data_IF_985820281437
#
_entry.id   IF_985820281437
#
_cell.length_a   1.000
_cell.length_b   1.000
_cell.length_c   1.000
_cell.angle_alpha   90.00
_cell.angle_beta   90.00
_cell.angle_gamma   90.00
#
_symmetry.space_group_name_H-M   'P 1'
#
loop_
_entity.id
_entity.type
_entity.pdbx_description
1 polymer ?
#
# COMPACT_ATOMS: atom_id res chain seq x y z
N UNK A 1 -48.31 27.57 34.72
CA UNK A 1 -49.36 27.21 33.76
C UNK A 1 -49.34 27.07 32.45
N UNK A 2 -49.73 25.84 32.41
CA UNK A 2 -50.27 25.01 31.39
C UNK A 2 -48.71 25.14 29.54
N UNK A 3 -48.66 24.40 29.55
CA UNK A 3 -48.77 23.18 29.15
C UNK A 3 -48.77 22.42 27.82
N UNK A 4 -47.83 21.22 27.79
CA UNK A 4 -47.94 20.15 26.43
C UNK A 4 -47.52 19.89 25.47
N UNK A 5 -46.61 19.07 24.74
CA UNK A 5 -46.77 18.31 23.47
C UNK A 5 -47.00 18.60 22.09
N UNK A 6 -46.28 18.32 21.40
CA UNK A 6 -46.46 17.30 20.29
C UNK A 6 -45.28 16.78 20.03
N UNK A 7 -44.93 15.77 20.33
CA UNK A 7 -44.25 14.47 19.50
C UNK A 7 -44.65 14.70 18.09
N UNK A 8 -43.45 15.52 16.68
CA UNK A 8 -43.94 14.80 15.66
C UNK A 8 -42.82 13.73 15.14
N UNK A 9 -43.67 12.46 15.22
CA UNK A 9 -42.59 11.00 14.85
C UNK A 9 -42.50 11.48 13.19
N UNK A 10 -41.19 11.41 12.49
CA UNK A 10 -40.92 11.11 11.22
C UNK A 10 -40.06 9.72 11.39
N UNK A 11 -41.20 8.93 10.41
CA UNK A 11 -40.50 7.40 9.87
C UNK A 11 -39.31 8.29 8.90
N UNK A 12 -38.67 6.71 8.71
CA UNK A 12 -37.18 6.59 8.62
C UNK A 12 -37.65 6.71 6.70
N UNK A 13 -36.76 7.25 6.44
CA UNK A 13 -36.39 7.08 4.94
C UNK A 13 -35.96 5.97 4.08
N UNK A 14 -35.97 5.50 3.23
CA UNK A 14 -35.33 4.00 3.26
C UNK A 14 -34.08 4.49 2.24
N UNK A 15 -32.88 3.90 2.88
CA UNK A 15 -31.87 3.74 2.09
C UNK A 15 -31.90 2.82 0.95
N UNK A 16 -31.06 3.52 -0.31
CA UNK A 16 -31.10 2.79 -1.54
C UNK A 16 -30.52 1.30 -1.69
N UNK A 17 -31.22 0.74 -2.39
CA UNK A 17 -31.06 -1.03 -2.24
C UNK A 17 -30.05 -1.19 -3.56
N UNK A 18 -28.76 -0.38 -3.34
CA UNK A 18 -27.26 -0.79 -4.60
C UNK A 18 -26.26 -1.15 -4.28
N UNK A 19 -26.09 -1.87 -2.66
CA UNK A 19 -25.71 -2.87 -1.90
C UNK A 19 -25.74 -4.33 -2.24
N UNK A 20 -26.81 -4.70 -2.66
CA UNK A 20 -27.12 -6.38 -2.50
C UNK A 20 -26.94 -6.95 -4.21
N UNK A 21 -26.51 -5.70 -5.13
CA UNK A 21 -26.12 -6.26 -6.64
C UNK A 21 -24.84 -6.81 -6.74
N UNK A 22 -24.03 -6.13 -6.14
CA UNK A 22 -22.87 -6.28 -6.05
C UNK A 22 -22.35 -7.77 -5.77
N UNK A 23 -23.08 -8.56 -4.86
CA UNK A 23 -22.51 -9.40 -4.05
C UNK A 23 -22.53 -10.82 -4.32
N UNK A 24 -23.93 -10.69 -5.63
CA UNK A 24 -24.19 -11.77 -7.07
C UNK A 24 -23.59 -11.96 -7.41
N UNK A 25 -22.79 -10.66 -8.35
CA UNK A 25 -21.87 -11.18 -9.45
C UNK A 25 -20.24 -11.69 -9.27
N UNK A 26 -20.39 -11.32 -7.74
CA UNK A 26 -18.87 -11.99 -7.58
C UNK A 26 -18.76 -13.84 -7.63
N UNK A 27 -20.14 -14.01 -7.09
CA UNK A 27 -20.23 -15.48 -7.79
C UNK A 27 -20.47 -16.38 -8.48
N UNK A 28 -20.70 -15.31 -9.87
CA UNK A 28 -20.96 -15.91 -11.66
C UNK A 28 -19.48 -15.62 -12.11
N UNK A 29 -18.16 -15.40 -11.53
CA UNK A 29 -16.93 -15.84 -11.93
C UNK A 29 -16.88 -16.88 -11.61
N UNK A 30 -17.58 -18.12 -12.13
CA UNK A 30 -16.92 -19.64 -12.61
C UNK A 30 -15.52 -20.20 -11.55
N UNK A 31 -15.48 -19.49 -10.15
CA UNK A 31 -14.34 -20.29 -9.19
C UNK A 31 -15.41 -21.58 -8.45
N UNK A 32 -15.53 -22.54 -9.58
CA UNK A 32 -15.62 -23.60 -9.21
C UNK A 32 -14.20 -24.25 -8.96
N UNK A 33 -14.33 -24.86 -7.53
CA UNK A 33 -12.90 -25.64 -7.24
C UNK A 33 -13.60 -26.81 -6.78
N UNK A 34 -12.93 -27.61 -7.55
CA UNK A 34 -13.31 -29.24 -7.06
C UNK A 34 -12.42 -29.22 -6.03
N UNK A 35 -13.21 -29.00 -4.64
CA UNK A 35 -12.67 -29.90 -3.23
C UNK A 35 -12.83 -30.98 -3.34
N UNK A 36 -11.86 -31.70 -3.21
CA UNK A 36 -11.79 -33.07 -2.43
C UNK A 36 -11.79 -32.72 -1.39
N UNK A 37 -13.08 -34.06 -0.80
CA UNK A 37 -12.68 -33.54 0.90
C UNK A 37 -12.33 -34.88 1.46
N UNK A 38 -11.18 -34.52 1.65
CA UNK A 38 -10.29 -35.03 2.40
C UNK A 38 -10.24 -34.83 3.90
N UNK A 39 -10.78 -35.85 4.85
CA UNK A 39 -10.72 -34.80 6.21
C UNK A 39 -9.81 -34.08 7.18
N UNK A 40 -9.94 -32.87 7.35
CA UNK A 40 -9.10 -32.13 8.06
C UNK A 40 -9.09 -32.41 9.88
N UNK A 41 -8.02 -33.42 9.93
CA UNK A 41 -7.82 -33.03 11.11
C UNK A 41 -7.60 -31.54 12.07
N UNK A 42 -8.59 -31.41 13.01
CA UNK A 42 -8.07 -30.26 13.90
C UNK A 42 -6.60 -30.77 14.72
N UNK A 43 -6.23 -29.68 15.03
CA UNK A 43 -4.96 -29.75 15.76
C UNK A 43 -3.50 -29.53 14.98
N UNK A 44 -3.40 -28.41 14.31
CA UNK A 44 -1.61 -27.85 14.17
C UNK A 44 -0.82 -27.69 14.93
N UNK A 45 -0.37 -27.54 16.00
CA UNK A 45 0.36 -26.18 17.03
C UNK A 45 1.46 -25.99 16.42
N UNK A 46 1.17 -24.46 16.30
CA UNK A 46 2.20 -23.64 15.41
C UNK A 46 3.56 -23.68 16.07
N UNK A 47 4.58 -24.70 16.11
CA UNK A 47 5.79 -24.47 16.60
C UNK A 47 6.22 -22.59 16.91
N UNK A 48 6.43 -22.52 18.13
CA UNK A 48 7.79 -21.15 18.26
C UNK A 48 9.11 -21.29 18.00
N UNK A 49 9.29 -20.55 16.87
CA UNK A 49 10.34 -20.56 16.18
C UNK A 49 10.31 -19.49 15.20
N UNK A 50 10.82 -18.80 14.37
CA UNK A 50 10.64 -18.04 13.32
C UNK A 50 10.13 -18.53 11.95
N UNK A 51 8.79 -19.25 11.81
CA UNK A 51 8.03 -19.84 11.49
C UNK A 51 7.76 -18.88 9.65
N UNK A 52 7.69 -18.98 8.73
CA UNK A 52 6.91 -18.79 7.28
C UNK A 52 5.67 -19.21 7.54
N UNK A 53 5.31 -18.19 7.50
CA UNK A 53 3.30 -17.79 6.94
C UNK A 53 2.84 -18.71 6.15
N UNK A 54 2.00 -19.91 6.68
CA UNK A 54 1.25 -20.48 5.22
C UNK A 54 0.31 -19.97 4.88
N UNK A 55 -1.02 -20.78 3.96
CA UNK A 55 -2.26 -20.27 3.88
C UNK A 55 -2.45 -18.91 3.95
N UNK A 56 -1.46 -18.42 2.89
CA UNK A 56 -2.17 -16.61 2.77
C UNK A 56 -2.26 -16.66 1.55
N UNK A 57 -3.36 -15.47 1.43
CA UNK A 57 -4.11 -14.98 0.06
C UNK A 57 -2.83 -13.28 -0.22
N UNK A 58 -2.64 -13.05 -1.13
CA UNK A 58 -1.77 -11.96 -1.70
C UNK A 58 -2.90 -11.73 -2.89
N UNK A 59 -3.37 -10.18 -2.58
CA UNK A 59 -3.99 -9.86 -3.58
C UNK A 59 -3.01 -8.23 -3.91
N UNK A 60 -2.94 -8.21 -4.98
CA UNK A 60 -2.01 -7.11 -5.34
C UNK A 60 -2.68 -6.05 -6.28
N UNK A 61 -3.05 -4.94 -6.95
CA UNK A 61 -3.15 -4.20 -7.94
C UNK A 61 -3.50 -2.91 -7.71
N UNK A 62 -3.46 -1.87 -8.87
CA UNK A 62 -2.99 -0.68 -8.84
C UNK A 62 -4.33 0.32 -7.94
N UNK A 63 -3.95 1.68 -7.48
CA UNK A 63 -5.31 2.09 -6.60
C UNK A 63 -6.41 2.11 -7.41
N UNK A 64 -7.48 2.07 -6.97
CA UNK A 64 -9.05 2.29 -7.26
C UNK A 64 -9.09 1.02 -8.18
N UNK A 65 -8.37 -0.20 -8.59
CA UNK A 65 -8.58 -1.51 -8.61
C UNK A 65 -10.06 -2.14 -8.24
N UNK A 66 -10.00 -1.77 -7.46
CA UNK A 66 -11.32 -3.00 -6.35
C UNK A 66 -10.73 -4.01 -5.42
N UNK A 67 -9.34 -3.74 -5.28
CA UNK A 67 -8.98 -4.83 -4.33
C UNK A 67 -9.30 -5.03 -3.31
N UNK A 68 -9.53 -3.82 -2.56
CA UNK A 68 -10.04 -3.53 -0.82
C UNK A 68 -11.33 -4.30 -1.08
N UNK A 69 -12.14 -4.05 -1.93
CA UNK A 69 -13.59 -4.90 -1.77
C UNK A 69 -13.17 -6.53 -1.70
N UNK A 70 -12.57 -6.75 -2.51
CA UNK A 70 -12.48 -8.44 -2.96
C UNK A 70 -12.07 -8.73 -1.80
N UNK A 71 -10.71 -8.07 -0.83
CA UNK A 71 -10.04 -8.92 0.34
C UNK A 71 -11.32 -8.77 1.56
N UNK A 72 -12.28 -7.61 1.24
CA UNK A 72 -12.87 -7.98 2.26
C UNK A 72 -13.90 -9.09 1.90
N UNK A 73 -14.17 -9.25 0.90
CA UNK A 73 -15.54 -10.13 0.81
C UNK A 73 -14.67 -11.57 0.86
N UNK A 74 -13.34 -11.55 0.54
CA UNK A 74 -12.55 -12.86 0.77
C UNK A 74 -12.50 -13.06 2.47
N UNK A 75 -12.67 -11.95 3.09
CA UNK A 75 -11.85 -12.55 4.52
C UNK A 75 -13.38 -12.68 5.48
N UNK A 76 -14.23 -12.16 4.89
CA UNK A 76 -15.83 -12.35 5.66
C UNK A 76 -16.01 -14.03 5.01
N UNK A 77 -16.11 -14.58 3.82
CA UNK A 77 -16.33 -15.66 3.67
C UNK A 77 -15.09 -16.73 4.21
N UNK A 78 -14.23 -16.66 4.43
CA UNK A 78 -12.76 -17.77 4.89
C UNK A 78 -12.59 -17.22 5.77
N UNK A 79 -12.97 -16.67 6.66
CA UNK A 79 -12.71 -15.93 8.29
C UNK A 79 -10.90 -15.39 8.21
N UNK A 80 -10.62 -14.85 8.01
CA UNK A 80 -9.35 -14.38 7.41
C UNK A 80 -9.13 -12.79 8.02
N UNK A 81 -8.33 -12.60 8.33
CA UNK A 81 -7.62 -11.25 8.74
C UNK A 81 -6.88 -10.40 7.15
N UNK A 82 -7.77 -9.09 6.94
CA UNK A 82 -7.31 -8.42 5.89
C UNK A 82 -5.82 -7.41 6.82
N UNK A 83 -4.44 -7.36 5.94
CA UNK A 83 -3.30 -6.84 6.03
C UNK A 83 -2.89 -6.21 5.25
N UNK A 84 -2.99 -5.01 5.75
CA UNK A 84 -1.85 -3.66 4.35
C UNK A 84 -1.08 -4.08 3.95
N UNK A 85 -0.54 -3.91 2.51
CA UNK A 85 0.20 -4.12 2.01
C UNK A 85 0.31 -2.81 1.36
N UNK A 86 -0.40 -1.33 1.70
CA UNK A 86 0.75 -0.07 0.78
C UNK A 86 1.01 0.61 1.82
N UNK A 87 2.21 1.37 1.37
CA UNK A 87 3.38 2.45 1.68
C UNK A 87 2.86 3.58 2.56
N UNK A 88 1.08 3.72 2.05
CA UNK A 88 1.13 5.47 2.31
C UNK A 88 -0.68 5.19 3.28
N UNK A 89 -1.14 3.79 3.40
CA UNK A 89 -1.89 3.41 4.17
C UNK A 89 -1.44 3.02 5.92
N UNK A 90 -0.31 2.85 5.84
CA UNK A 90 0.74 2.93 7.50
C UNK A 90 0.04 3.64 8.28
N UNK A 91 0.09 5.22 7.89
CA UNK A 91 0.57 6.48 8.34
C UNK A 91 -1.34 7.21 8.93
N UNK A 92 -0.96 7.25 10.69
CA UNK A 92 -2.18 7.65 11.21
C UNK A 92 -3.11 8.60 10.47
N UNK A 93 -2.16 9.74 10.59
CA UNK A 93 -3.19 10.86 10.03
C UNK A 93 -3.65 11.11 8.68
N UNK A 94 -3.17 10.41 7.52
CA UNK A 94 -3.65 9.81 6.25
C UNK A 94 -5.37 8.85 6.17
N UNK A 95 -6.01 8.94 6.59
CA UNK A 95 -7.10 8.11 6.54
C UNK A 95 -7.73 8.43 5.16
N UNK A 96 -8.64 9.16 4.87
CA UNK A 96 -9.10 9.61 3.72
C UNK A 96 -8.47 9.65 2.66
N UNK A 97 -7.58 10.58 2.53
CA UNK A 97 -6.31 10.61 1.52
C UNK A 97 -6.21 9.35 0.48
N UNK A 98 -5.85 8.37 1.70
CA UNK A 98 -4.79 7.15 1.20
C UNK A 98 -6.43 5.99 1.47
N UNK A 99 -7.41 6.46 1.33
CA UNK A 99 -8.39 5.59 1.31
C UNK A 99 -8.41 4.30 2.21
N UNK A 100 -8.25 4.54 3.40
CA UNK A 100 -8.04 3.31 4.39
C UNK A 100 -9.58 2.53 4.43
N UNK A 101 -9.62 1.57 5.10
CA UNK A 101 -10.83 0.79 5.62
C UNK A 101 -11.75 1.84 6.73
N UNK A 102 -13.05 1.95 6.29
CA UNK A 102 -13.70 3.00 6.82
C UNK A 102 -14.26 2.04 8.63
N UNK A 103 -15.12 2.73 8.72
CA UNK A 103 -15.46 1.80 10.30
C UNK A 103 -16.62 0.79 10.18
N UNK A 104 -17.69 0.73 9.14
CA UNK A 104 -17.83 -0.25 8.40
C UNK A 104 -17.47 -1.24 7.86
N UNK A 105 -16.39 -1.11 7.17
CA UNK A 105 -15.71 -2.16 6.72
C UNK A 105 -14.56 -2.76 7.69
N UNK A 106 -13.81 -2.06 8.94
CA UNK A 106 -13.05 -2.66 9.98
C UNK A 106 -14.73 -3.53 11.20
N UNK A 107 -15.92 -3.60 11.21
CA UNK A 107 -16.64 -3.77 11.46
C UNK A 107 -17.31 -5.34 11.09
N UNK A 108 -16.38 -6.03 9.70
CA UNK A 108 -16.78 -7.04 9.07
C UNK A 108 -15.75 -8.07 8.87
N UNK A 109 -14.30 -7.31 8.90
CA UNK A 109 -13.41 -8.43 9.13
C UNK A 109 -11.81 -7.89 10.19
N UNK A 110 -11.18 -8.23 11.07
CA UNK A 110 -10.34 -8.36 11.52
C UNK A 110 -9.20 -7.70 10.26
N UNK A 111 -8.55 -6.37 10.88
CA UNK A 111 -7.60 -5.53 9.95
C UNK A 111 -5.99 -5.20 10.57
N UNK A 112 -4.95 -5.59 10.22
CA UNK A 112 -3.89 -4.84 10.44
C UNK A 112 -2.98 -4.29 9.51
N UNK A 113 -2.06 -3.44 10.58
CA UNK A 113 -1.19 -2.48 10.08
C UNK A 113 -1.64 -1.15 9.13
N UNK A 114 -2.80 -0.80 9.45
CA UNK A 114 -3.41 0.51 8.87
C UNK A 114 -3.62 1.33 10.34
N UNK A 115 -2.57 2.75 9.57
CA UNK A 115 -2.77 3.67 10.53
C UNK A 115 -1.72 3.86 11.95
N UNK A 116 -0.94 2.68 11.89
CA UNK A 116 0.39 2.43 12.82
C UNK A 116 1.31 3.21 13.58
N UNK A 117 1.39 3.90 11.79
CA UNK A 117 2.80 5.15 12.09
C UNK A 117 2.25 6.43 12.24
N UNK A 118 3.34 7.10 12.85
CA UNK A 118 2.91 8.46 13.22
C UNK A 118 3.55 8.75 11.65
N UNK A 119 2.74 10.06 10.82
CA UNK A 119 3.53 10.39 9.92
C UNK A 119 5.34 11.13 10.05
N UNK A 120 5.64 11.87 11.06
CA UNK A 120 7.02 12.24 11.28
C UNK A 120 7.80 10.85 11.43
N UNK A 121 7.24 9.41 11.52
CA UNK A 121 8.49 8.46 11.52
C UNK A 121 8.40 7.65 10.02
N UNK A 122 9.29 7.83 9.69
CA UNK A 122 9.98 7.49 8.57
C UNK A 122 9.81 5.84 8.78
N UNK A 123 9.19 5.10 7.93
CA UNK A 123 8.29 3.91 7.82
C UNK A 123 8.77 3.05 6.44
N UNK A 124 10.09 2.60 6.25
CA UNK A 124 10.62 1.08 5.04
C UNK A 124 10.03 0.40 4.57
N UNK A 125 9.63 -0.38 3.56
CA UNK A 125 9.86 -1.45 3.37
C UNK A 125 10.10 -3.08 4.08
N UNK A 126 11.31 -2.71 4.97
CA UNK A 126 12.02 -3.36 6.08
C UNK A 126 11.49 -3.40 7.17
N UNK A 127 11.16 -2.07 7.47
CA UNK A 127 9.81 -1.81 8.67
C UNK A 127 8.52 -2.41 8.79
N UNK A 128 7.88 -2.44 7.74
CA UNK A 128 6.96 -2.95 7.25
C UNK A 128 6.82 -4.81 7.35
N UNK A 129 8.18 -4.82 6.88
CA UNK A 129 8.16 -6.50 6.90
C UNK A 129 8.63 -7.24 8.42
N UNK A 130 9.11 -6.03 9.10
CA UNK A 130 9.38 -6.46 10.54
C UNK A 130 7.43 -6.68 11.61
N UNK A 131 7.10 -5.55 11.44
CA UNK A 131 5.62 -5.44 11.81
C UNK A 131 4.76 -7.01 11.46
N UNK A 132 4.97 -7.42 10.36
CA UNK A 132 4.14 -8.88 9.67
C UNK A 132 4.45 -9.55 10.29
N UNK A 133 6.36 -9.51 10.81
CA UNK A 133 6.77 -11.06 11.78
C UNK A 133 6.65 -10.84 12.95
N UNK A 134 6.54 -9.71 13.67
CA UNK A 134 6.04 -8.73 14.83
C UNK A 134 4.31 -9.88 15.08
N UNK A 135 3.75 -9.69 14.05
CA UNK A 135 2.31 -9.93 13.81
C UNK A 135 2.47 -11.32 14.00
N UNK A 136 2.93 -12.29 13.08
CA UNK A 136 3.06 -13.69 13.07
C UNK A 136 3.08 -14.47 14.59
N UNK A 137 4.26 -13.82 14.85
CA UNK A 137 4.72 -13.93 16.20
C UNK A 137 3.74 -13.87 17.35
N UNK A 138 3.53 -12.98 16.98
CA UNK A 138 1.95 -12.64 18.34
C UNK A 138 0.94 -13.70 17.89
N UNK A 139 0.79 -14.06 17.38
CA UNK A 139 0.09 -15.37 16.66
C UNK A 139 -1.40 -14.27 16.09
N UNK A 140 -1.16 -13.42 15.79
CA UNK A 140 -2.07 -12.99 14.84
C UNK A 140 -2.81 -13.88 13.79
N UNK A 141 -1.93 -14.32 13.10
CA UNK A 141 -2.43 -15.25 11.81
C UNK A 141 -2.28 -16.87 12.48
N UNK A 142 -2.68 -17.13 13.70
CA UNK A 142 -3.03 -18.35 13.91
C UNK A 142 -4.52 -18.57 13.99
N UNK A 143 -5.31 -17.82 14.55
CA UNK A 143 -6.38 -17.44 14.39
C UNK A 143 -7.30 -17.51 13.16
N UNK A 144 -6.51 -16.43 12.50
CA UNK A 144 -7.20 -15.91 10.89
C UNK A 144 -6.23 -15.65 9.89
N UNK A 145 -6.30 -16.57 9.26
CA UNK A 145 -5.14 -16.73 7.78
C UNK A 145 -5.30 -15.24 7.14
N UNK A 146 -3.98 -14.88 7.03
CA UNK A 146 -4.05 -13.06 6.20
C UNK A 146 -4.35 -13.33 5.07
N UNK A 147 -5.04 -12.26 4.74
CA UNK A 147 -4.93 -11.43 3.12
C UNK A 147 -4.08 -10.50 3.09
N UNK A 148 -3.04 -10.51 2.40
CA UNK A 148 -2.08 -8.99 2.46
C UNK A 148 -2.88 -8.18 1.04
N UNK A 149 -3.21 -6.96 0.78
CA UNK A 149 -3.35 -6.52 0.11
C UNK A 149 -3.38 -4.87 -0.20
N UNK A 150 -2.75 -4.93 -0.90
CA UNK A 150 -2.00 -3.46 -1.47
C UNK A 150 -1.69 -3.20 -2.98
N UNK A 151 -1.24 -1.88 -2.75
CA UNK A 151 -0.38 -1.42 -4.09
C UNK A 151 1.00 -1.48 -4.10
N UNK A 152 1.46 -1.62 -2.74
CA UNK A 152 3.19 -1.81 -2.62
C UNK A 152 3.92 -3.00 -3.71
N UNK A 153 4.11 -2.84 -4.71
CA UNK A 153 4.68 -4.22 -5.15
C UNK A 153 6.14 -4.91 -4.44
N UNK A 154 7.12 -3.95 -4.53
CA UNK A 154 8.08 -4.08 -2.75
C UNK A 154 7.83 -4.63 -1.73
N UNK A 155 6.02 -4.73 -1.46
CA UNK A 155 5.87 -5.43 -0.14
C UNK A 155 6.12 -7.05 -0.53
N UNK A 156 5.40 -7.20 -1.47
CA UNK A 156 4.88 -8.55 -1.81
C UNK A 156 6.06 -9.26 -2.14
N UNK A 157 7.34 -8.69 -2.95
CA UNK A 157 8.76 -9.47 -2.92
C UNK A 157 8.62 -9.81 -1.97
N UNK A 158 8.79 -8.63 -0.86
CA UNK A 158 9.45 -8.75 0.62
C UNK A 158 9.11 -10.02 1.01
N UNK A 159 7.85 -10.26 0.83
CA UNK A 159 7.25 -11.43 1.82
C UNK A 159 7.43 -12.69 0.95
N UNK A 160 7.08 -12.59 -0.51
CA UNK A 160 7.75 -14.13 -1.30
C UNK A 160 9.03 -14.42 -1.15
N UNK A 161 10.36 -13.47 -1.44
CA UNK A 161 11.76 -13.58 -1.77
C UNK A 161 12.53 -13.19 -0.32
N UNK A 162 11.60 -12.72 0.24
CA UNK A 162 12.58 -12.00 1.41
C UNK A 162 13.05 -10.97 0.87
N UNK A 163 13.72 -9.99 1.80
CA UNK A 163 14.27 -8.72 2.28
C UNK A 163 16.08 -8.44 2.55
N UNK A 164 16.93 -8.29 1.27
CA UNK A 164 18.09 -8.31 1.92
C UNK A 164 18.24 -7.44 2.89
N UNK A 165 18.77 -7.97 3.98
CA UNK A 165 19.49 -6.79 5.19
C UNK A 165 19.80 -5.51 4.92
N UNK A 166 20.07 -4.17 4.70
CA UNK A 166 20.68 -3.23 4.20
C UNK A 166 21.35 -2.69 5.56
N UNK A 167 22.84 -1.98 5.41
CA UNK A 167 22.82 -1.35 6.53
C UNK A 167 22.20 0.18 6.90
N UNK A 168 22.66 0.08 7.88
CA UNK A 168 22.09 1.34 8.26
C UNK A 168 22.83 2.89 7.98
N UNK A 169 22.36 3.46 7.69
CA UNK A 169 22.90 4.40 7.11
C UNK A 169 22.42 5.54 7.63
N UNK A 170 23.72 6.44 8.33
CA UNK A 170 23.48 7.43 9.31
C UNK A 170 23.14 8.60 8.66
N UNK A 171 22.07 9.21 9.27
CA UNK A 171 21.35 10.62 9.03
C UNK A 171 22.14 11.38 8.55
N UNK A 172 23.64 11.51 8.83
CA UNK A 172 24.72 12.41 8.35
C UNK A 172 24.63 12.57 7.00
N UNK A 173 25.21 11.04 6.52
CA UNK A 173 24.91 10.82 5.07
C UNK A 173 23.75 11.02 4.25
N UNK A 174 22.50 10.32 4.78
CA UNK A 174 21.61 10.70 4.04
C UNK A 174 20.88 11.91 3.67
N UNK A 175 21.32 12.97 4.95
CA UNK A 175 21.71 14.44 4.64
C UNK A 175 22.21 15.25 3.49
N UNK A 176 23.83 14.89 3.77
CA UNK A 176 24.80 15.32 2.76
C UNK A 176 24.34 14.64 1.20
N UNK A 177 24.21 13.41 1.12
CA UNK A 177 23.60 13.18 -0.23
C UNK A 177 22.11 13.41 -1.15
N UNK A 178 21.46 14.28 0.20
CA UNK A 178 20.40 14.58 -0.69
C UNK A 178 20.65 16.08 -0.51
N UNK A 179 21.01 16.93 0.03
CA UNK A 179 21.70 17.82 -0.49
C UNK A 179 22.64 18.18 -1.95
N UNK A 180 23.33 17.04 -2.10
CA UNK A 180 24.25 16.75 -3.50
C UNK A 180 23.33 16.58 -4.57
N UNK A 181 21.88 15.64 -4.32
CA UNK A 181 20.85 15.81 -5.65
C UNK A 181 20.56 16.78 -5.88
N UNK A 182 20.06 17.69 -4.98
CA UNK A 182 19.19 18.77 -5.22
C UNK A 182 20.22 19.69 -5.52
N UNK A 183 21.56 19.96 -5.18
CA UNK A 183 22.42 21.13 -5.90
C UNK A 183 23.42 20.63 -7.29
N UNK A 184 23.51 19.47 -7.06
CA UNK A 184 24.55 18.77 -8.39
C UNK A 184 23.35 17.37 -9.60
N UNK A 185 21.74 17.63 -9.28
CA UNK A 185 21.48 16.69 -9.88
C UNK A 185 22.02 15.38 -10.24
N UNK A 186 20.66 14.36 -10.98
CA UNK A 186 21.09 13.28 -10.98
C UNK A 186 22.03 12.43 -11.71
N UNK A 187 22.46 13.33 -13.14
CA UNK A 187 23.55 13.23 -13.70
C UNK A 187 24.62 12.82 -13.45
N UNK A 188 25.28 14.09 -12.50
CA UNK A 188 26.34 14.40 -11.72
C UNK A 188 26.63 13.07 -10.95
N UNK A 189 25.51 12.70 -9.88
CA UNK A 189 25.68 11.61 -9.06
C UNK A 189 25.83 10.42 -9.99
N UNK A 190 25.38 10.28 -11.01
CA UNK A 190 25.39 8.72 -11.66
C UNK A 190 26.68 8.83 -12.32
N UNK A 191 27.25 10.15 -12.72
CA UNK A 191 28.51 10.33 -13.22
C UNK A 191 29.50 9.92 -12.00
N UNK A 192 29.51 10.15 -10.83
CA UNK A 192 30.39 9.92 -9.57
C UNK A 192 29.83 8.48 -9.36
N UNK A 193 28.91 8.13 -9.41
CA UNK A 193 28.50 6.06 -8.77
C UNK A 193 29.48 5.75 -10.10
N UNK A 194 29.13 5.91 -11.24
CA UNK A 194 30.07 5.34 -12.07
C UNK A 194 32.06 5.18 -12.23
N UNK A 195 32.42 5.74 -11.20
CA UNK A 195 33.65 5.78 -11.06
C UNK A 195 33.50 5.07 -9.55
N UNK A 196 33.14 5.39 -8.92
CA UNK A 196 33.21 4.39 -7.13
C UNK A 196 32.39 3.11 -7.70
N UNK A 197 31.40 2.88 -8.00
CA UNK A 197 30.37 1.40 -8.03
C UNK A 197 30.23 1.31 -9.82
N UNK A 198 31.27 1.03 -11.08
CA UNK A 198 30.37 1.00 -12.33
C UNK A 198 29.30 0.05 -12.62
N UNK A 199 29.15 -1.37 -11.49
CA UNK A 199 28.79 -2.27 -11.75
C UNK A 199 27.13 -1.63 -11.37
N UNK A 200 26.62 -1.33 -10.30
CA UNK A 200 25.64 -0.25 -9.68
C UNK A 200 25.17 0.69 -10.87
N UNK A 201 26.19 1.44 -11.30
CA UNK A 201 25.83 2.63 -12.08
C UNK A 201 25.14 2.41 -13.56
N UNK A 202 25.90 0.97 -14.03
CA UNK A 202 25.45 0.69 -15.65
C UNK A 202 23.58 -0.11 -15.38
N UNK A 203 22.98 -0.69 -14.28
CA UNK A 203 22.41 -1.10 -14.27
C UNK A 203 20.51 0.62 -13.41
N UNK A 204 21.25 1.44 -13.50
CA UNK A 204 20.76 2.89 -13.06
C UNK A 204 20.81 3.71 -13.72
N UNK A 205 18.94 4.19 -14.72
CA UNK A 205 19.38 5.36 -15.41
C UNK A 205 19.59 6.74 -14.53
N UNK A 206 20.45 7.65 -15.47
CA UNK A 206 21.41 8.76 -15.25
C UNK A 206 20.42 9.49 -14.59
N UNK A 207 18.53 9.64 -14.94
CA UNK A 207 17.94 10.37 -13.95
C UNK A 207 17.36 9.72 -13.01
N UNK A 208 17.77 8.68 -12.39
CA UNK A 208 16.79 8.10 -11.55
C UNK A 208 17.95 8.16 -10.14
N UNK A 209 17.71 9.49 -9.61
CA UNK A 209 18.35 10.40 -8.44
C UNK A 209 18.07 9.45 -7.33
N UNK A 210 16.95 9.27 -7.19
CA UNK A 210 16.53 8.29 -6.13
C UNK A 210 17.43 6.67 -5.31
N UNK A 211 17.39 6.27 -6.57
CA UNK A 211 18.50 5.30 -6.75
C UNK A 211 19.78 5.45 -6.88
N UNK A 212 20.07 5.94 -7.53
CA UNK A 212 21.73 6.43 -7.41
C UNK A 212 22.05 7.12 -6.34
N UNK A 213 21.21 8.04 -5.06
CA UNK A 213 21.47 8.89 -4.35
C UNK A 213 21.51 7.29 -3.10
N UNK A 214 20.83 6.68 -3.03
CA UNK A 214 20.66 5.36 -2.15
C UNK A 214 21.56 4.56 -2.64
N UNK A 215 22.34 3.88 -4.38
CA UNK A 215 23.28 3.41 -4.16
C UNK A 215 24.91 4.30 -3.47
N UNK A 216 24.89 5.46 -3.48
CA UNK A 216 25.95 6.14 -2.92
C UNK A 216 26.30 6.11 -1.35
N UNK A 217 24.32 6.29 -0.98
CA UNK A 217 24.67 5.96 0.70
C UNK A 217 24.87 4.70 1.03
N UNK A 218 24.63 3.85 0.47
CA UNK A 218 25.29 2.28 1.03
C UNK A 218 26.93 2.04 1.11
N UNK A 219 26.85 2.67 -0.02
CA UNK A 219 28.28 2.39 -0.46
C UNK A 219 29.59 3.32 0.41
N UNK A 220 28.64 4.30 0.77
CA UNK A 220 29.61 5.16 1.90
C UNK A 220 29.62 5.09 3.15
N UNK A 221 28.21 4.35 3.19
CA UNK A 221 27.93 3.82 4.87
C UNK A 221 28.77 2.49 4.94
N UNK A 222 28.72 1.74 3.96
CA UNK A 222 29.10 0.32 4.06
C UNK A 222 30.59 -0.14 3.51
N UNK A 223 31.26 0.80 3.04
CA UNK A 223 32.24 0.19 2.01
C UNK A 223 32.08 -0.81 0.59
N UNK A 224 30.51 -1.11 1.08
CA UNK A 224 30.51 -2.17 -0.20
C UNK A 224 29.35 -2.08 -1.48
N UNK A 225 29.10 -2.24 -2.40
CA UNK A 225 28.05 -2.19 -3.28
C UNK A 225 26.63 -2.31 -2.76
N UNK A 226 25.46 -1.68 -3.30
CA UNK A 226 24.32 -2.30 -3.39
C UNK A 226 23.63 -3.51 -3.38
N UNK A 227 24.82 -3.52 -4.83
CA UNK A 227 24.39 -5.16 -5.73
C UNK A 227 24.60 -6.22 -4.83
N UNK A 228 25.86 -5.95 -4.25
CA UNK A 228 26.77 -7.07 -3.29
C UNK A 228 25.91 -7.30 -2.02
N UNK A 229 25.13 -6.46 -1.66
CA UNK A 229 24.29 -6.77 -0.40
C UNK A 229 22.86 -6.83 -0.81
N UNK A 230 22.38 -6.51 -2.01
CA UNK A 230 21.13 -7.15 -3.01
C UNK A 230 20.91 -8.80 -3.27
N UNK A 231 22.37 -8.87 -3.34
CA UNK A 231 22.49 -10.68 -3.88
C UNK A 231 22.62 -11.54 -2.17
N UNK A 232 22.63 -11.23 -1.38
CA UNK A 232 22.30 -11.49 -0.10
C UNK A 232 20.63 -11.87 0.48
N UNK A 233 19.99 -12.33 -0.37
CA UNK A 233 18.65 -12.33 0.30
C UNK A 233 17.93 -12.36 1.32
N UNK A 234 17.70 -12.14 2.60
CA UNK A 234 16.68 -12.43 3.96
C UNK A 234 15.85 -13.65 3.81
N UNK A 235 15.51 -14.29 4.74
CA UNK A 235 14.25 -14.94 4.55
C UNK A 235 13.25 -14.57 4.45
N UNK A 236 12.20 -15.13 2.97
CA UNK A 236 10.97 -15.81 3.27
C UNK A 236 10.11 -15.35 4.49
N UNK A 237 9.04 -14.51 4.26
CA UNK A 237 8.16 -14.33 5.41
C UNK A 237 7.01 -15.35 5.23
N UNK A 238 6.41 -15.38 3.89
CA UNK A 238 5.63 -16.45 3.46
C UNK A 238 6.14 -17.57 2.55
N UNK A 239 5.16 -18.35 2.75
CA UNK A 239 5.39 -19.33 1.93
C UNK A 239 5.05 -19.35 0.33
N UNK A 240 5.78 -18.78 -0.20
CA UNK A 240 5.23 -18.80 -1.74
C UNK A 240 4.85 -20.01 -2.31
N UNK A 241 4.94 -21.06 -2.06
CA UNK A 241 4.56 -22.33 -3.00
C UNK A 241 2.99 -22.39 -2.20
N UNK A 242 2.62 -22.01 -1.24
CA UNK A 242 1.02 -22.44 -0.49
C UNK A 242 0.55 -20.91 -0.70
N UNK A 243 1.14 -19.61 -0.90
CA UNK A 243 0.07 -18.51 -1.38
C UNK A 243 -0.51 -18.78 -2.42
N UNK A 244 -1.56 -18.45 -2.46
CA UNK A 244 -2.72 -18.15 -3.61
C UNK A 244 -1.99 -16.79 -3.74
N UNK A 245 -2.13 -16.22 -5.37
CA UNK A 245 -1.44 -15.02 -6.02
C UNK A 245 -2.03 -14.63 -6.29
N UNK A 246 -2.68 -13.50 -6.46
CA UNK A 246 -3.97 -12.81 -7.51
C UNK A 246 -2.98 -10.84 -7.52
N UNK A 247 -3.24 -10.57 -8.83
CA UNK A 247 -3.26 -9.31 -9.15
C UNK A 247 -4.57 -8.75 -10.12
N UNK A 248 -4.86 -7.94 -9.92
CA UNK A 248 -6.14 -6.86 -10.25
C UNK A 248 -5.51 -6.18 -11.16
N UNK A 249 -5.99 -6.46 -12.46
CA UNK A 249 -5.94 -5.89 -14.06
C UNK A 249 -7.09 -4.88 -14.35
N UNK A 250 -7.27 -3.88 -13.88
CA UNK A 250 -8.94 -2.91 -14.21
C UNK A 250 -8.57 -2.97 -15.81
N UNK A 251 -9.73 -2.42 -16.18
CA UNK A 251 -10.07 -1.42 -17.73
C UNK A 251 -9.36 -0.48 -17.80
N UNK A 252 -8.49 0.39 -18.11
CA UNK A 252 -7.83 1.70 -18.03
C UNK A 252 -9.28 3.00 -18.31
N UNK A 253 -9.64 2.66 -19.06
CA UNK A 253 -11.28 3.71 -19.30
C UNK A 253 -11.78 3.54 -17.90
N UNK A 254 -12.35 2.31 -16.95
CA UNK A 254 -12.69 2.11 -15.53
C UNK A 254 -11.85 2.70 -14.26
N UNK A 255 -10.79 2.45 -14.63
CA UNK A 255 -9.69 2.95 -13.54
C UNK A 255 -9.44 4.26 -13.53
N UNK A 256 -9.65 5.35 -14.96
CA UNK A 256 -9.48 6.14 -14.68
C UNK A 256 -10.81 7.33 -14.32
N UNK A 257 -12.24 6.81 -14.75
CA UNK A 257 -13.54 6.97 -13.76
C UNK A 257 -13.49 6.66 -12.50
N UNK A 258 -12.79 5.26 -11.73
CA UNK A 258 -12.85 5.27 -10.49
C UNK A 258 -12.12 6.17 -9.84
N UNK A 259 -10.83 6.66 -10.83
CA UNK A 259 -10.10 7.67 -9.79
C UNK A 259 -10.64 9.02 -9.46
N UNK A 260 -11.62 9.06 -10.16
CA UNK A 260 -11.90 10.84 -10.61
C UNK A 260 -13.36 10.80 -9.35
N UNK A 261 -14.20 9.88 -9.59
CA UNK A 261 -14.76 9.56 -8.82
C UNK A 261 -14.99 9.51 -7.28
N UNK A 262 -13.23 8.72 -6.91
CA UNK A 262 -13.20 8.33 -5.64
C UNK A 262 -12.55 9.92 -4.82
N UNK A 263 -11.74 10.72 -5.85
CA UNK A 263 -11.21 12.38 -5.69
C UNK A 263 -12.14 13.13 -5.00
N UNK A 264 -12.89 12.96 -5.56
CA UNK A 264 -14.39 14.06 -5.33
C UNK A 264 -14.98 13.69 -4.20
N UNK A 265 -15.18 12.08 -4.08
CA UNK A 265 -15.87 11.42 -2.56
C UNK A 265 -14.95 11.87 -1.36
N UNK A 266 -13.40 11.85 -1.81
CA UNK A 266 -12.34 12.79 -0.65
C UNK A 266 -12.51 13.62 -0.22
N UNK A 267 -12.43 14.77 -1.13
CA UNK A 267 -13.09 16.48 -1.02
C UNK A 267 -13.67 16.23 -0.11
N UNK A 268 -15.23 15.38 -0.06
CA UNK A 268 -16.70 15.91 0.38
C UNK A 268 -16.23 14.96 1.83
N UNK A 269 -15.70 14.03 1.82
CA UNK A 269 -15.29 13.14 3.18
C UNK A 269 -14.15 14.30 3.85
N UNK A 270 -13.68 15.08 3.77
CA UNK A 270 -12.82 15.84 4.35
C UNK A 270 -11.06 15.76 4.07
N UNK A 271 -10.64 15.23 3.34
CA UNK A 271 -9.25 15.68 2.52
C UNK A 271 -8.75 16.67 2.75
N UNK A 272 -9.17 18.12 2.47
CA UNK A 272 -8.44 18.90 2.97
C UNK A 272 -7.73 19.09 4.29
N UNK A 273 -9.00 18.90 5.38
CA UNK A 273 -9.07 19.60 6.14
C UNK A 273 -7.74 18.10 7.00
N UNK A 274 -7.67 16.81 6.72
CA UNK A 274 -6.57 15.91 6.65
C UNK A 274 -5.11 16.21 6.35
N UNK A 275 -5.43 16.71 5.13
CA UNK A 275 -4.01 17.13 4.92
C UNK A 275 -3.90 18.75 5.65
N UNK A 276 -4.89 19.53 6.01
CA UNK A 276 -4.65 20.95 7.08
C UNK A 276 -3.90 20.33 7.79
N UNK A 277 -4.19 19.02 8.55
CA UNK A 277 -3.78 18.34 10.02
C UNK A 277 -2.36 18.18 9.55
N UNK A 278 -1.82 17.24 8.83
CA UNK A 278 -0.84 16.89 8.02
C UNK A 278 0.38 17.70 8.48
N UNK A 279 0.24 19.51 7.32
CA UNK A 279 0.59 20.31 7.36
C UNK A 279 1.53 20.76 8.55
N UNK A 280 -0.10 20.91 9.51
CA UNK A 280 0.20 21.62 11.12
C UNK A 280 1.41 20.84 11.76
N UNK A 281 1.74 19.84 11.58
CA UNK A 281 2.95 19.26 11.95
C UNK A 281 3.87 19.76 12.18
N UNK A 282 3.92 20.46 10.84
CA UNK A 282 5.45 20.88 10.50
C UNK A 282 6.88 19.73 10.40
N UNK A 283 5.76 18.71 9.22
CA UNK A 283 7.20 17.78 9.42
C UNK A 283 8.20 18.19 8.03
N UNK A 284 8.79 17.57 7.75
CA UNK A 284 10.22 18.02 6.79
C UNK A 284 9.41 17.35 5.83
N UNK A 285 9.53 18.46 4.14
CA UNK A 285 8.26 17.83 2.79
C UNK A 285 9.43 16.26 2.41
N UNK A 286 10.13 16.16 2.79
CA UNK A 286 11.40 14.66 2.53
C UNK A 286 11.01 13.14 3.13
N UNK A 287 9.47 13.93 4.36
CA UNK A 287 9.24 12.78 5.04
C UNK A 287 8.04 11.86 3.71
N UNK A 288 8.07 10.30 4.53
CA UNK A 288 7.55 9.58 3.03
C UNK A 288 6.02 10.16 3.36
N UNK A 289 5.51 10.63 4.78
CA UNK A 289 4.07 11.03 4.52
C UNK A 289 3.29 11.95 3.51
N UNK A 290 4.36 13.23 3.45
CA UNK A 290 4.12 14.04 3.06
C UNK A 290 4.57 14.05 1.42
N UNK A 291 4.91 12.76 0.62
CA UNK A 291 4.97 12.44 -0.33
C UNK A 291 3.25 12.00 -0.91
N UNK A 292 2.62 11.83 -0.06
CA UNK A 292 1.12 10.86 -0.20
C UNK A 292 0.61 11.89 -1.64
N UNK A 293 0.05 11.66 -2.42
CA UNK A 293 -0.80 12.01 -3.22
C UNK A 293 -1.55 12.72 -2.62
N UNK A 294 -1.88 13.61 -3.37
CA UNK A 294 -3.19 15.05 -2.73
C UNK A 294 -1.93 15.76 -2.09
N UNK A 295 -1.33 15.37 -1.05
CA UNK A 295 -0.77 16.35 0.02
C UNK A 295 0.03 17.61 -0.54
N UNK A 296 0.72 17.71 -1.47
CA UNK A 296 0.91 18.42 -2.39
C UNK A 296 -0.05 19.47 -2.90
N UNK A 297 -1.13 18.69 -3.87
CA UNK A 297 -2.26 19.45 -4.21
C UNK A 297 -3.37 20.79 -3.59
N UNK A 298 -3.60 19.52 -2.43
CA UNK A 298 -4.65 20.28 -1.40
C UNK A 298 -3.79 21.18 -0.46
N UNK A 299 -2.36 21.00 -0.23
CA UNK A 299 -1.78 22.06 0.69
C UNK A 299 -1.34 23.22 -0.65
N UNK A 300 -1.63 23.21 -1.96
CA UNK A 300 -1.40 24.42 -2.48
C UNK A 300 -2.89 25.09 -2.77
N UNK A 301 -3.91 24.54 -2.46
CA UNK A 301 -5.13 25.08 -2.62
C UNK A 301 -5.39 25.99 -1.05
N UNK A 302 -5.18 25.30 0.33
CA UNK A 302 -5.07 25.75 1.40
C UNK A 302 -4.28 27.11 1.41
N UNK A 303 -2.88 26.44 0.80
CA UNK A 303 -2.31 28.19 0.83
C UNK A 303 -2.74 29.31 -0.51
N UNK A 304 -4.20 29.15 -1.26
CA UNK A 304 -4.80 29.62 -2.11
C UNK A 304 -4.30 30.14 -3.12
N UNK A 305 -3.06 28.92 -3.43
CA UNK A 305 -2.27 29.45 -4.77
C UNK A 305 -3.46 28.86 -5.86
N UNK A 306 -3.95 27.99 -6.13
CA UNK A 306 -4.76 27.02 -6.88
C UNK A 306 -6.07 26.90 -6.07
N UNK A 307 -7.78 26.66 -7.41
CA UNK A 307 -8.47 26.48 -6.57
C UNK A 307 -8.61 25.15 -6.21
N UNK A 308 -9.68 24.86 -5.32
CA UNK A 308 -10.08 23.46 -4.91
C UNK A 308 -10.32 22.43 -6.08
N UNK A 309 -10.97 22.88 -7.10
CA UNK A 309 -10.93 22.33 -8.18
C UNK A 309 -9.77 21.51 -8.95
N UNK A 310 -8.85 22.74 -9.36
CA UNK A 310 -7.25 22.38 -9.83
C UNK A 310 -6.79 21.25 -9.25
N UNK A 311 -6.89 21.38 -7.69
CA UNK A 311 -6.30 20.73 -6.95
C UNK A 311 -6.67 19.28 -6.95
N UNK A 312 -8.06 19.10 -7.14
CA UNK A 312 -8.75 17.47 -7.45
C UNK A 312 -8.13 17.22 -8.91
N UNK A 313 -8.05 18.09 -9.66
CA UNK A 313 -7.56 18.01 -11.16
C UNK A 313 -6.57 17.47 -10.81
N UNK A 314 -5.50 18.28 -10.45
CA UNK A 314 -3.74 17.45 -9.94
C UNK A 314 -3.70 16.29 -9.63
N UNK A 315 -4.43 15.86 -8.58
CA UNK A 315 -4.35 14.95 -7.62
C UNK A 315 -4.97 13.76 -8.36
N UNK A 316 -5.86 14.28 -9.28
CA UNK A 316 -6.35 12.84 -10.24
C UNK A 316 -5.00 12.47 -11.64
N UNK A 317 -4.65 13.58 -12.37
CA UNK A 317 -3.51 12.69 -12.72
C UNK A 317 -1.75 12.60 -12.34
N UNK A 318 -1.68 12.81 -10.90
CA UNK A 318 -1.09 12.27 -10.19
C UNK A 318 -0.80 10.65 -9.78
N UNK A 319 -2.76 10.52 -9.37
CA UNK A 319 -3.36 9.25 -9.16
C UNK A 319 -3.14 8.13 -10.07
N UNK A 320 -3.38 8.90 -11.33
CA UNK A 320 -3.92 8.10 -12.88
C UNK A 320 -1.60 7.66 -12.91
N UNK A 321 -0.98 8.67 -13.25
CA UNK A 321 0.32 8.35 -13.17
C UNK A 321 0.64 7.35 -12.09
N UNK A 322 0.07 7.43 -11.15
CA UNK A 322 1.04 6.45 -9.73
C UNK A 322 0.45 5.18 -10.36
N UNK A 323 -0.76 4.92 -10.60
CA UNK A 323 -1.51 3.53 -10.54
C UNK A 323 -0.99 2.90 -12.40
N UNK A 324 -0.50 3.75 -13.04
CA UNK A 324 -0.16 3.50 -14.20
C UNK A 324 1.42 2.72 -13.74
N UNK A 325 2.59 3.33 -12.93
CA UNK A 325 3.70 2.98 -12.01
C UNK A 325 3.13 1.61 -11.57
N UNK A 326 2.05 1.50 -10.90
CA UNK A 326 1.77 0.50 -10.36
C UNK A 326 1.36 -0.88 -11.54
N UNK A 327 0.54 -0.63 -12.51
CA UNK A 327 0.75 -1.82 -13.15
C UNK A 327 1.92 -2.07 -14.35
N UNK A 328 2.67 -1.00 -14.55
CA UNK A 328 3.87 -1.27 -15.29
C UNK A 328 4.96 -2.43 -14.27
N UNK A 329 4.70 -1.65 -12.79
CA UNK A 329 5.63 -3.02 -12.07
C UNK A 329 5.48 -4.31 -11.75
N UNK A 330 4.05 -4.36 -11.68
CA UNK A 330 3.18 -5.43 -11.27
C UNK A 330 3.39 -6.38 -12.88
N UNK A 331 3.30 -6.30 -13.88
CA UNK A 331 3.11 -6.34 -15.08
C UNK A 331 4.83 -7.43 -15.13
N UNK A 332 6.05 -6.14 -14.40
CA UNK A 332 6.98 -6.46 -14.83
C UNK A 332 7.97 -7.27 -14.32
N UNK A 333 7.20 -7.70 -12.66
CA UNK A 333 7.92 -8.36 -11.94
C UNK A 333 7.03 -9.22 -10.76
N UNK A 334 5.60 -9.59 -11.04
CA UNK A 334 4.97 -10.85 -11.05
C UNK A 334 5.25 -11.66 -12.16
N UNK A 335 5.70 -12.51 -11.71
CA UNK A 335 6.05 -13.88 -12.86
C UNK A 335 4.17 -14.52 -13.25
N UNK A 336 4.44 -15.53 -13.74
CA UNK A 336 3.36 -16.01 -13.99
C UNK A 336 2.55 -16.79 -13.05
N UNK A 337 3.32 -17.48 -11.82
CA UNK A 337 2.24 -18.13 -10.90
C UNK A 337 1.35 -16.68 -9.99
N UNK A 338 1.25 -15.48 -10.62
CA UNK A 338 -0.08 -14.83 -10.12
C UNK A 338 -0.99 -15.00 -11.22
N UNK A 339 -2.09 -15.02 -10.55
CA UNK A 339 -3.35 -15.03 -11.30
C UNK A 339 -3.80 -13.59 -11.18
N UNK A 340 -3.66 -13.03 -12.95
CA UNK A 340 -4.29 -12.48 -13.88
C UNK A 340 -5.58 -12.43 -13.45
N UNK A 341 -6.80 -11.55 -12.51
CA UNK A 341 -8.07 -11.20 -12.88
C UNK A 341 -8.33 -9.54 -13.45
N UNK A 342 -9.10 -9.58 -14.87
CA UNK A 342 -9.38 -8.64 -15.59
C UNK A 342 -10.38 -7.92 -14.66
N UNK A 343 -10.75 -6.74 -14.21
CA UNK A 343 -11.69 -6.42 -13.50
C UNK A 343 -12.64 -5.41 -14.82
N UNK A 344 -13.44 -6.56 -14.82
CA UNK A 344 -14.29 -5.78 -15.83
C UNK A 344 -15.36 -4.65 -15.33
N UNK A 345 -15.69 -5.00 -13.93
CA UNK A 345 -16.97 -3.95 -13.63
C UNK A 345 -17.27 -4.93 -11.84
N UNK A 346 -17.16 -4.62 -10.99
CA UNK A 346 -17.57 -4.73 -9.49
C UNK A 346 -18.73 -3.38 -9.32
#
# INVERSE_FOLDING_TARGET
MFSANQCVSLAPTAAPALCARSCERICSLGLETSVATSGMKKGGSLASGGGVVRNVILIAGPTASGKSAMALALAEREDRIVVNADSMQVYSVLDVLTARPRAAELARAPHALYGHVHPSEPHSTGAWLRDVRRLAEEGAFAQHAPIFVGGTGLYFRALTEGLSEMPEVPVAIRARWRARLQSEGAQALHALLAREDPATAARLKPGDGQRIMRALEVLEASGRSIEAWQAERGQPTVDAASARRIVIEPLRALLVERIETRLAGMVEAGALREVETLLSLGLDPAMPAMKAIGVREFGMALAGRISSEEAVRLAALSTRQYAKRQSTWFRNQLGPEWERLQATSF
#
